data_IF_495203880682
#
_entry.id   IF_495203880682
#
_cell.length_a   1.000
_cell.length_b   1.000
_cell.length_c   1.000
_cell.angle_alpha   90.00
_cell.angle_beta   90.00
_cell.angle_gamma   90.00
#
_symmetry.space_group_name_H-M   'P 1'
#
loop_
_entity.id
_entity.type
_entity.pdbx_description
1 polymer ?
#
# COMPACT_ATOMS: atom_id res chain seq x y z
N UNK A 1 25.32 -11.12 -32.29
CA UNK A 1 25.34 -10.27 -31.48
C UNK A 1 23.58 -10.61 -31.13
N UNK A 2 23.74 -10.44 -29.70
CA UNK A 2 22.12 -10.23 -29.33
C UNK A 2 21.76 -9.18 -29.49
N UNK A 3 20.15 -9.15 -30.19
CA UNK A 3 19.30 -8.10 -30.23
C UNK A 3 19.75 -7.27 -29.09
N UNK A 4 19.62 -5.98 -29.19
CA UNK A 4 19.83 -5.14 -28.44
C UNK A 4 18.15 -4.96 -27.50
N UNK A 5 18.36 -5.04 -26.85
CA UNK A 5 16.83 -4.47 -25.78
C UNK A 5 16.18 -2.88 -27.07
N UNK A 6 15.07 -3.40 -27.16
CA UNK A 6 14.83 -1.83 -27.86
C UNK A 6 14.70 -0.68 -26.67
N UNK A 7 14.25 0.17 -26.78
CA UNK A 7 13.57 1.11 -25.72
C UNK A 7 12.26 1.29 -25.24
N UNK A 8 11.57 0.21 -25.76
CA UNK A 8 9.85 -0.31 -25.46
C UNK A 8 10.07 -1.16 -24.84
N UNK A 9 10.95 -1.93 -24.85
CA UNK A 9 11.04 -3.33 -24.36
C UNK A 9 11.60 -2.87 -22.85
N UNK A 10 12.97 -2.32 -22.82
CA UNK A 10 13.29 -1.40 -21.78
C UNK A 10 11.83 -0.71 -20.79
N UNK A 11 11.53 0.19 -21.30
CA UNK A 11 9.91 0.98 -20.90
C UNK A 11 9.15 0.13 -19.96
N UNK A 12 8.75 -1.24 -20.83
CA UNK A 12 8.06 -2.36 -20.02
C UNK A 12 8.62 -2.85 -19.38
N UNK A 13 9.77 -3.09 -18.94
CA UNK A 13 9.97 -3.95 -18.41
C UNK A 13 10.16 -2.86 -16.64
N UNK A 14 10.75 -1.66 -17.23
CA UNK A 14 10.49 -0.85 -15.96
C UNK A 14 9.19 -0.22 -15.05
N UNK A 15 7.89 -0.21 -16.04
CA UNK A 15 6.81 -0.49 -15.80
C UNK A 15 6.47 -1.12 -15.02
N UNK A 16 6.52 -2.79 -15.31
CA UNK A 16 6.78 -3.75 -14.82
C UNK A 16 7.04 -3.86 -13.17
N UNK A 17 8.10 -3.75 -12.92
CA UNK A 17 8.99 -3.62 -12.09
C UNK A 17 8.37 -2.35 -10.83
N UNK A 18 8.12 -1.53 -11.38
CA UNK A 18 7.56 -0.30 -10.95
C UNK A 18 5.92 -0.79 -10.02
N UNK A 19 5.33 -1.49 -10.94
CA UNK A 19 4.18 -2.19 -10.95
C UNK A 19 4.50 -2.79 -9.36
N UNK A 20 5.06 -3.76 -10.21
CA UNK A 20 5.34 -5.42 -9.09
C UNK A 20 5.54 -4.70 -7.58
N UNK A 21 6.61 -3.51 -7.57
CA UNK A 21 7.31 -2.76 -6.08
C UNK A 21 5.96 -2.04 -5.66
N UNK A 22 5.07 -1.39 -6.55
CA UNK A 22 3.78 -0.71 -5.78
C UNK A 22 2.87 -2.19 -5.07
N UNK A 23 2.62 -3.25 -5.33
CA UNK A 23 1.66 -4.19 -5.03
C UNK A 23 2.21 -4.43 -4.21
N UNK A 24 3.91 -5.31 -3.85
CA UNK A 24 4.72 -5.50 -2.85
C UNK A 24 4.23 -4.63 -1.41
N UNK A 25 4.45 -3.22 -1.81
CA UNK A 25 4.68 -2.33 -0.80
C UNK A 25 2.82 -2.07 -0.21
N UNK A 26 1.77 -2.11 -1.10
CA UNK A 26 0.59 -2.20 -0.99
C UNK A 26 0.31 -3.56 0.20
N UNK A 27 1.18 -4.84 0.24
CA UNK A 27 0.39 -5.68 0.16
C UNK A 27 1.05 -5.87 1.91
N UNK A 28 2.43 -5.32 1.53
CA UNK A 28 3.67 -5.01 3.18
C UNK A 28 2.42 -4.27 3.80
N UNK A 29 1.64 -3.25 3.35
CA UNK A 29 1.04 -2.41 4.30
C UNK A 29 -0.30 -2.84 5.13
N UNK A 30 -0.95 -3.82 4.27
CA UNK A 30 -1.87 -4.49 4.55
C UNK A 30 -1.58 -5.67 5.59
N UNK A 31 -0.59 -6.34 5.90
CA UNK A 31 0.26 -6.89 6.81
C UNK A 31 0.14 -6.80 8.42
N UNK A 32 0.45 -5.30 8.00
CA UNK A 32 0.67 -4.94 9.45
C UNK A 32 -0.92 -4.84 9.84
N UNK A 33 -0.78 -4.82 11.14
CA UNK A 33 -2.00 -4.63 12.14
C UNK A 33 -2.22 -3.33 12.42
N UNK A 34 -3.94 -3.07 12.82
CA UNK A 34 -3.97 -1.66 12.99
C UNK A 34 -3.13 -1.39 13.62
N UNK A 35 -2.77 -1.33 14.94
CA UNK A 35 -1.57 -0.82 16.16
C UNK A 35 -0.48 -0.11 15.41
N UNK A 36 0.19 -1.23 14.37
CA UNK A 36 1.54 -1.41 13.91
C UNK A 36 1.85 -0.64 13.32
N UNK A 37 0.33 -0.08 12.03
CA UNK A 37 0.41 0.68 11.60
C UNK A 37 0.19 2.27 11.63
N UNK A 38 -0.42 2.29 12.61
CA UNK A 38 -1.22 3.46 13.38
C UNK A 38 0.35 4.30 14.34
N UNK A 39 1.12 2.94 15.15
CA UNK A 39 2.71 3.58 15.61
C UNK A 39 3.91 3.85 14.58
N UNK A 40 3.53 3.33 13.04
CA UNK A 40 4.66 4.19 12.22
C UNK A 40 4.30 5.04 11.64
N UNK A 41 3.28 5.21 11.71
CA UNK A 41 2.00 6.65 10.73
C UNK A 41 1.92 7.87 12.02
N UNK A 42 2.36 7.38 13.80
CA UNK A 42 2.57 8.34 14.76
C UNK A 42 3.62 9.62 14.22
N UNK A 43 3.39 10.85 14.54
CA UNK A 43 4.61 11.85 15.04
C UNK A 43 4.17 12.65 15.95
N UNK A 44 4.44 13.40 16.53
CA UNK A 44 4.61 14.78 17.39
C UNK A 44 3.61 15.72 16.40
N UNK A 45 2.43 16.26 16.60
CA UNK A 45 1.95 16.99 16.19
C UNK A 45 0.46 16.58 14.73
N UNK A 46 0.89 15.13 15.06
CA UNK A 46 -0.11 14.54 14.15
C UNK A 46 -1.27 14.94 14.14
N UNK A 47 -2.46 15.11 12.88
CA UNK A 47 -3.67 15.56 13.02
C UNK A 47 -4.64 14.65 13.88
N UNK A 48 -4.10 13.77 13.99
CA UNK A 48 -5.07 12.72 14.80
C UNK A 48 -4.79 12.69 16.41
N UNK A 49 -3.84 13.00 16.68
CA UNK A 49 -3.22 13.60 17.66
C UNK A 49 -2.55 12.28 18.54
N UNK A 50 -2.78 11.25 17.98
CA UNK A 50 -2.47 9.87 19.17
C UNK A 50 -2.72 8.43 18.55
N UNK A 51 -1.94 7.38 18.48
CA UNK A 51 -1.73 6.63 18.23
C UNK A 51 -2.84 5.73 18.22
N UNK A 52 -3.80 5.68 19.83
CA UNK A 52 -5.46 4.95 19.28
C UNK A 52 -6.38 6.06 18.24
N UNK A 53 -5.95 6.79 18.40
CA UNK A 53 -7.12 7.66 17.11
C UNK A 53 -6.51 7.21 16.17
N UNK A 54 -5.20 7.24 15.73
CA UNK A 54 -4.96 6.65 14.44
C UNK A 54 -5.44 5.20 14.02
N UNK A 55 -4.89 4.12 14.90
CA UNK A 55 -5.47 2.77 15.17
C UNK A 55 -7.08 3.18 14.53
N UNK A 56 -7.99 3.57 15.37
CA UNK A 56 -9.43 4.03 15.41
C UNK A 56 -9.81 4.15 14.03
N UNK A 57 -8.97 5.16 13.38
CA UNK A 57 -8.75 5.51 11.90
C UNK A 57 -8.76 4.32 10.76
N UNK A 58 -7.65 4.01 11.25
CA UNK A 58 -7.15 2.39 10.42
C UNK A 58 -8.25 1.31 10.01
N UNK A 59 -8.66 0.93 11.51
CA UNK A 59 -9.97 0.09 11.73
C UNK A 59 -11.20 0.22 10.93
N UNK A 60 -11.47 1.81 10.91
CA UNK A 60 -12.98 1.92 10.54
C UNK A 60 -12.57 2.35 8.93
N UNK A 61 -11.44 2.79 8.31
CA UNK A 61 -10.99 2.94 6.72
C UNK A 61 -10.79 1.48 5.83
N UNK A 62 -10.50 0.31 6.99
CA UNK A 62 -10.67 -1.05 6.59
C UNK A 62 -11.58 -1.60 6.69
N UNK A 63 -12.80 -1.48 7.25
CA UNK A 63 -14.08 -2.24 7.60
C UNK A 63 -14.59 -1.65 6.20
N UNK A 64 -14.89 -0.23 5.82
CA UNK A 64 -15.28 0.52 4.94
C UNK A 64 -14.78 -0.22 3.83
N UNK A 65 -13.76 -0.77 3.30
CA UNK A 65 -13.02 -1.15 2.18
C UNK A 65 -13.45 -2.40 1.46
N UNK A 66 -13.86 -3.28 3.02
CA UNK A 66 -14.03 -4.54 2.81
C UNK A 66 -15.50 -4.28 2.53
N UNK A 67 -15.76 -3.40 2.67
CA UNK A 67 -17.45 -3.31 2.93
C UNK A 67 -17.79 -2.89 1.35
N UNK A 68 -16.92 -2.33 0.98
CA UNK A 68 -16.85 -1.80 -0.50
C UNK A 68 -16.41 -2.90 -1.24
N UNK A 69 -15.84 -3.72 -1.31
CA UNK A 69 -15.25 -4.55 -2.25
C UNK A 69 -16.13 -5.41 -3.00
N UNK A 70 -16.19 -5.98 -4.04
CA UNK A 70 -17.16 -6.19 -4.56
C UNK A 70 -16.91 -7.68 -4.24
N UNK A 71 -18.66 -7.99 -4.28
CA UNK A 71 -18.22 -10.00 -4.26
C UNK A 71 -18.20 -10.57 -5.55
N UNK A 72 -16.75 -11.26 -5.20
CA UNK A 72 -16.51 -12.21 -6.06
C UNK A 72 -18.17 -13.09 -6.82
N UNK A 73 -17.74 -12.86 -8.02
CA UNK A 73 -19.22 -13.69 -8.63
C UNK A 73 -19.29 -15.15 -8.82
#
# INVERSE_FOLDING_TARGET
>A
MSAAETPSLIRTRAVQAAAAALVDAVAERAARTPREAAEAAYYPGHPLGSVEAIEAEIIRRRAAEAAEQPLAA
#
